data_IF_225054106151
#
_entry.id   IF_225054106151
#
_cell.length_a   1.000
_cell.length_b   1.000
_cell.length_c   1.000
_cell.angle_alpha   90.00
_cell.angle_beta   90.00
_cell.angle_gamma   90.00
#
_symmetry.space_group_name_H-M   'P 1'
#
loop_
_entity.id
_entity.type
_entity.pdbx_description
1 polymer ?
#
# COMPACT_ATOMS: atom_id res chain seq x y z
N UNK A 1 -22.61 -5.50 0.80
CA UNK A 1 -22.55 -5.19 -0.31
C UNK A 1 -22.15 -5.64 -1.36
N UNK A 2 -21.09 -6.77 -1.42
CA UNK A 2 -21.22 -7.64 -2.50
C UNK A 2 -22.10 -8.74 -2.98
N UNK A 3 -22.63 -9.52 -1.89
CA UNK A 3 -24.07 -9.85 -1.63
C UNK A 3 -25.31 -9.54 -2.38
N UNK A 4 -25.53 -8.30 -1.93
CA UNK A 4 -27.00 -7.84 -2.40
C UNK A 4 -26.51 -7.19 -3.80
N UNK A 5 -25.28 -6.68 -4.38
CA UNK A 5 -25.53 -6.63 -6.05
C UNK A 5 -25.97 -7.98 -6.72
N UNK A 6 -25.49 -8.76 -5.89
CA UNK A 6 -26.22 -10.42 -6.94
C UNK A 6 -27.36 -10.88 -6.02
N UNK A 7 -28.29 -10.05 -5.43
CA UNK A 7 -29.35 -10.80 -4.54
C UNK A 7 -29.01 -11.53 -3.68
N UNK A 8 -27.97 -12.24 -3.29
CA UNK A 8 -27.70 -13.08 -2.11
C UNK A 8 -27.65 -12.66 -1.25
N UNK A 9 -27.87 -13.54 -0.17
CA UNK A 9 -28.00 -12.89 1.62
C UNK A 9 -26.96 -14.56 2.21
N UNK A 10 -26.57 -14.07 3.56
CA UNK A 10 -25.84 -15.12 4.62
C UNK A 10 -26.61 -16.15 4.32
N UNK A 11 -28.14 -16.56 4.39
CA UNK A 11 -28.43 -17.98 4.10
C UNK A 11 -28.06 -18.81 2.95
N UNK A 12 -27.87 -17.97 2.18
CA UNK A 12 -27.59 -19.07 0.88
C UNK A 12 -26.40 -19.76 0.86
N UNK A 13 -25.28 -19.43 2.34
CA UNK A 13 -23.53 -20.44 2.41
C UNK A 13 -23.28 -20.28 0.99
N UNK A 14 -22.97 -19.52 0.24
CA UNK A 14 -22.47 -18.92 -0.77
C UNK A 14 -20.90 -18.75 -0.36
N UNK A 15 -19.70 -18.90 -0.67
CA UNK A 15 -18.31 -18.45 -0.25
C UNK A 15 -18.39 -17.36 -1.02
N UNK A 16 -17.56 -16.51 0.13
CA UNK A 16 -17.28 -14.97 -0.34
C UNK A 16 -15.98 -15.43 -1.82
N UNK A 17 -15.35 -16.28 -2.01
CA UNK A 17 -14.37 -16.55 -3.19
C UNK A 17 -15.67 -16.70 -4.79
N UNK A 18 -16.38 -17.67 -4.32
CA UNK A 18 -17.64 -17.33 -5.41
C UNK A 18 -18.10 -15.82 -5.54
N UNK A 19 -18.49 -15.40 -4.58
CA UNK A 19 -19.34 -13.81 -4.65
C UNK A 19 -18.03 -13.36 -5.85
N UNK A 20 -16.80 -12.91 -4.93
CA UNK A 20 -15.55 -12.49 -5.55
C UNK A 20 -15.61 -12.72 -7.13
N UNK A 21 -15.52 -13.92 -7.46
CA UNK A 21 -15.11 -14.09 -8.79
C UNK A 21 -16.47 -13.69 -10.01
N UNK A 22 -17.73 -13.98 -9.24
CA UNK A 22 -19.25 -13.40 -10.44
C UNK A 22 -18.68 -11.99 -10.13
N UNK A 23 -18.73 -11.09 -9.05
CA UNK A 23 -18.64 -9.31 -9.24
C UNK A 23 -17.60 -8.92 -9.37
N UNK A 24 -16.62 -9.76 -9.42
CA UNK A 24 -15.32 -9.18 -10.26
C UNK A 24 -15.04 -7.87 -9.28
N UNK A 25 -15.28 -7.40 -8.10
CA UNK A 25 -14.86 -6.32 -7.42
C UNK A 25 -13.03 -6.42 -7.38
N UNK A 26 -12.74 -5.28 -7.36
CA UNK A 26 -11.26 -5.41 -7.17
C UNK A 26 -10.87 -5.38 -5.63
N UNK A 27 -9.70 -6.17 -5.39
CA UNK A 27 -9.43 -6.26 -3.65
C UNK A 27 -9.26 -5.02 -3.47
N UNK A 28 -9.75 -4.75 -2.14
CA UNK A 28 -9.70 -3.59 -1.69
C UNK A 28 -8.24 -2.97 -0.64
N UNK A 29 -7.47 -3.88 -0.73
CA UNK A 29 -6.34 -3.92 0.38
C UNK A 29 -5.17 -4.13 -1.17
N UNK A 30 -5.56 -4.53 -2.52
CA UNK A 30 -4.77 -4.58 -3.43
C UNK A 30 -4.80 -2.81 -3.82
N UNK A 31 -6.06 -2.23 -4.01
CA UNK A 31 -6.30 -0.78 -4.39
C UNK A 31 -5.51 0.45 -3.40
N UNK A 32 -5.89 0.23 -2.40
CA UNK A 32 -5.05 1.04 -1.16
C UNK A 32 -3.88 0.76 -1.22
N UNK A 33 -3.38 -0.12 -0.95
CA UNK A 33 -1.45 -0.42 -2.11
C UNK A 33 -1.23 0.23 -2.74
N UNK A 34 -1.75 0.43 -4.09
CA UNK A 34 -1.85 1.14 -5.32
C UNK A 34 -1.66 2.19 -4.87
N UNK A 35 -3.27 2.93 -4.31
CA UNK A 35 -2.98 4.37 -3.89
C UNK A 35 -1.86 4.61 -3.06
N UNK A 36 -1.80 4.35 -2.01
CA UNK A 36 -0.34 4.24 -1.52
C UNK A 36 1.36 4.60 -1.83
N UNK A 37 1.49 3.76 -3.08
CA UNK A 37 2.35 3.75 -3.86
C UNK A 37 2.30 5.19 -4.58
N UNK A 38 1.17 5.40 -4.94
CA UNK A 38 0.86 6.83 -6.20
C UNK A 38 1.05 7.62 -5.84
N UNK A 39 0.31 7.71 -4.17
CA UNK A 39 0.34 8.91 -3.58
C UNK A 39 1.72 9.72 -3.16
N UNK A 40 2.80 8.37 -2.92
CA UNK A 40 4.35 8.50 -2.12
C UNK A 40 4.86 9.15 -3.23
N UNK A 41 4.51 8.34 -4.83
CA UNK A 41 5.14 9.49 -5.93
C UNK A 41 5.01 10.48 -6.31
N UNK A 42 3.46 10.50 -6.30
CA UNK A 42 2.80 12.14 -6.69
C UNK A 42 3.50 13.25 -5.67
N UNK A 43 3.38 13.09 -4.41
CA UNK A 43 4.07 13.77 -3.43
C UNK A 43 5.54 14.37 -3.42
N UNK A 44 6.50 13.35 -3.95
CA UNK A 44 7.62 13.24 -4.16
C UNK A 44 7.91 13.89 -5.44
N UNK A 45 7.39 14.19 -6.34
CA UNK A 45 7.35 14.80 -7.58
C UNK A 45 7.01 16.45 -7.87
N UNK A 46 6.04 16.70 -6.54
CA UNK A 46 6.01 18.03 -6.04
C UNK A 46 6.71 19.14 -5.62
N UNK A 47 6.64 19.92 -6.45
CA UNK A 47 8.07 20.70 -6.28
C UNK A 47 7.93 21.65 -5.17
N UNK A 48 6.26 21.82 -4.31
CA UNK A 48 6.15 22.88 -3.26
C UNK A 48 6.37 21.62 -1.91
N UNK A 49 7.17 22.02 -1.02
CA UNK A 49 7.22 21.65 -0.06
C UNK A 49 6.33 21.12 0.78
N UNK A 50 5.31 20.84 1.24
CA UNK A 50 4.16 20.63 2.07
C UNK A 50 4.63 20.13 3.21
N UNK A 51 3.42 20.68 4.64
CA UNK A 51 3.59 19.94 5.64
C UNK A 51 2.96 18.11 5.67
N UNK A 52 2.53 17.44 4.87
CA UNK A 52 2.35 16.36 4.69
C UNK A 52 3.04 16.02 4.59
N UNK A 53 4.70 16.46 3.38
CA UNK A 53 5.45 15.49 2.60
C UNK A 53 6.45 15.21 3.85
N UNK A 54 6.74 16.63 4.88
CA UNK A 54 7.52 16.54 6.28
C UNK A 54 7.20 15.83 7.04
N UNK A 55 5.92 15.61 7.38
CA UNK A 55 5.34 14.60 8.78
C UNK A 55 5.45 12.99 7.83
N UNK A 56 4.79 13.00 6.66
CA UNK A 56 5.15 11.33 5.97
C UNK A 56 6.66 11.15 5.93
N UNK A 57 7.49 11.88 5.67
CA UNK A 57 9.15 11.55 5.56
C UNK A 57 9.54 11.83 7.08
N UNK A 58 9.19 12.41 7.96
CA UNK A 58 9.71 12.26 8.95
C UNK A 58 10.16 11.06 9.87
N UNK A 59 11.61 11.05 10.48
CA UNK A 59 12.19 10.70 11.13
C UNK A 59 12.60 11.22 12.26
N UNK A 60 13.13 10.88 13.17
CA UNK A 60 13.51 11.41 14.66
C UNK A 60 15.50 11.08 14.06
N UNK A 61 15.79 12.31 14.59
CA UNK A 61 17.36 12.35 13.97
C UNK A 61 17.79 11.87 15.92
N UNK A 62 17.45 12.14 16.65
CA UNK A 62 18.24 11.99 17.81
C UNK A 62 17.34 10.98 18.33
N UNK A 63 17.48 9.76 18.78
CA UNK A 63 16.82 8.58 19.32
C UNK A 63 16.55 7.38 18.71
N UNK A 64 17.13 6.16 19.20
CA UNK A 64 16.89 4.81 18.41
C UNK A 64 15.68 4.60 19.09
N UNK A 65 14.56 3.38 17.98
CA UNK A 65 13.69 2.86 18.96
C UNK A 65 14.01 1.75 19.53
N UNK A 66 12.91 1.87 20.37
CA UNK A 66 13.16 0.28 21.33
C UNK A 66 13.49 -1.21 20.60
N UNK A 67 14.21 -2.06 21.03
CA UNK A 67 14.18 -3.07 20.59
C UNK A 67 12.81 -4.02 20.89
N UNK A 68 12.90 -4.72 19.97
CA UNK A 68 11.67 -5.28 19.90
C UNK A 68 10.26 -5.30 18.62
N UNK A 69 9.19 -6.03 18.73
CA UNK A 69 8.01 -5.60 17.46
C UNK A 69 7.26 -4.57 17.52
N UNK A 70 8.91 -3.13 16.72
CA UNK A 70 7.70 -1.77 16.48
C UNK A 70 6.87 -2.07 15.19
N UNK A 71 5.67 -1.06 15.17
CA UNK A 71 5.02 -0.66 14.03
C UNK A 71 6.04 0.03 13.22
N UNK A 72 5.42 -1.23 12.40
CA UNK A 72 6.44 -0.20 10.80
C UNK A 72 5.75 1.54 10.75
N UNK A 73 6.67 1.96 9.93
CA UNK A 73 5.81 3.45 9.47
C UNK A 73 5.61 3.36 8.17
N UNK A 74 5.32 4.68 7.57
CA UNK A 74 4.45 4.42 6.16
C UNK A 74 5.93 4.30 5.12
N UNK A 75 6.85 5.18 5.81
CA UNK A 75 7.97 4.82 4.79
C UNK A 75 8.50 3.83 5.05
N UNK A 76 9.28 3.01 6.27
CA UNK A 76 9.58 1.63 6.29
C UNK A 76 9.13 0.53 4.74
N UNK A 77 7.73 0.57 4.58
CA UNK A 77 7.22 -0.22 3.32
C UNK A 77 7.66 0.54 2.00
N UNK A 78 7.75 1.81 2.31
CA UNK A 78 8.65 2.59 1.04
C UNK A 78 9.84 1.89 0.76
N UNK A 79 10.76 2.40 1.61
CA UNK A 79 12.09 1.69 1.66
C UNK A 79 12.40 0.19 1.51
N UNK A 80 11.35 -0.64 2.15
CA UNK A 80 11.53 -1.67 1.41
C UNK A 80 11.76 -2.31 0.00
N UNK A 81 10.96 -1.75 -1.09
CA UNK A 81 11.05 -1.91 -2.33
C UNK A 81 12.06 -0.54 -2.82
N UNK A 82 11.86 0.82 -2.74
CA UNK A 82 12.87 1.61 -3.39
C UNK A 82 14.32 2.18 -2.42
N UNK A 83 14.36 0.89 -1.70
CA UNK A 83 15.27 1.06 -1.12
C UNK A 83 16.03 2.39 -0.76
N UNK A 84 17.49 2.62 -0.48
CA UNK A 84 18.17 3.99 -0.10
C UNK A 84 17.29 4.99 -1.09
N UNK A 85 17.34 4.62 -2.60
CA UNK A 85 17.49 5.57 -3.77
C UNK A 85 15.93 5.58 -3.60
N UNK A 86 14.61 5.53 -3.05
CA UNK A 86 13.38 5.50 -3.11
C UNK A 86 12.90 6.86 -3.78
N UNK A 87 13.13 8.01 -3.08
CA UNK A 87 12.79 9.29 -3.46
C UNK A 87 13.07 9.85 -5.04
N UNK A 88 14.65 9.53 -5.57
CA UNK A 88 14.98 9.15 -6.80
C UNK A 88 14.35 8.55 -8.01
N UNK A 89 13.61 6.93 -7.35
CA UNK A 89 13.52 6.34 -8.54
C UNK A 89 11.59 7.13 -8.42
N UNK A 90 11.72 7.59 -7.18
CA UNK A 90 10.05 8.13 -6.59
C UNK A 90 9.38 9.55 -7.97
N UNK A 91 11.03 10.11 -8.40
CA UNK A 91 10.57 11.52 -8.92
C UNK A 91 10.49 10.80 -10.67
N UNK A 92 10.94 9.38 -11.28
CA UNK A 92 10.68 9.05 -11.95
C UNK A 92 9.37 7.95 -12.55
N UNK A 93 8.57 8.93 -13.44
CA UNK A 93 7.05 8.14 -13.12
C UNK A 93 7.37 6.74 -13.64
N UNK A 94 7.98 6.42 -14.75
CA UNK A 94 8.03 4.91 -15.54
C UNK A 94 8.49 4.42 -14.34
N UNK A 95 9.83 4.25 -13.74
CA UNK A 95 10.38 3.15 -12.73
C UNK A 95 9.78 3.56 -11.72
N UNK A 96 8.87 4.62 -10.94
CA UNK A 96 8.40 4.45 -10.14
C UNK A 96 6.62 3.38 -9.89
N UNK A 97 6.48 3.59 -11.85
CA UNK A 97 4.94 2.59 -12.17
C UNK A 97 5.65 1.23 -12.15
N UNK A 98 6.77 0.81 -12.72
CA UNK A 98 7.17 -0.48 -12.49
C UNK A 98 7.68 -1.34 -11.19
N UNK A 99 7.92 -0.31 -10.22
CA UNK A 99 7.76 -0.79 -8.54
C UNK A 99 6.28 -1.42 -8.09
N UNK A 100 5.35 -0.70 -8.75
CA UNK A 100 4.08 -1.00 -7.94
C UNK A 100 3.91 -2.23 -8.01
N UNK A 101 3.94 -2.82 -8.76
CA UNK A 101 3.75 -4.56 -8.81
C UNK A 101 4.38 -5.56 -7.60
N UNK A 102 5.65 -4.78 -7.17
CA UNK A 102 6.55 -5.64 -6.33
C UNK A 102 5.71 -4.74 -4.77
N UNK A 103 5.66 -3.87 -4.90
CA UNK A 103 4.70 -3.10 -3.43
C UNK A 103 3.71 -3.60 -3.14
N UNK A 104 2.64 -3.77 -4.30
CA UNK A 104 1.45 -3.99 -3.95
C UNK A 104 1.21 -5.47 -3.40
N UNK A 105 2.24 -6.89 -4.13
CA UNK A 105 2.40 -8.26 -3.85
C UNK A 105 3.35 -8.70 -2.30
N UNK A 106 4.27 -7.71 -1.76
CA UNK A 106 4.79 -7.51 -0.63
C UNK A 106 4.19 -8.56 0.56
N UNK A 107 2.91 -8.57 0.73
CA UNK A 107 2.05 -8.50 1.72
C UNK A 107 1.00 -9.60 1.60
N UNK A 108 1.27 -10.28 0.05
CA UNK A 108 0.32 -11.55 0.17
C UNK A 108 1.06 -12.46 1.15
N UNK A 109 2.37 -12.52 2.05
CA UNK A 109 2.80 -13.82 2.72
C UNK A 109 2.50 -13.86 4.55
N UNK A 110 1.67 -12.65 5.10
CA UNK A 110 1.67 -12.25 6.27
C UNK A 110 0.41 -13.16 6.60
N UNK A 111 -0.29 -13.26 5.35
CA UNK A 111 -1.81 -13.97 6.01
C UNK A 111 -1.91 -15.32 5.69
N UNK A 112 -0.95 -16.45 6.15
CA UNK A 112 -0.47 -17.72 5.98
C UNK A 112 -0.33 -18.01 7.49
N UNK A 113 -0.40 -17.23 8.39
CA UNK A 113 0.07 -17.55 9.63
C UNK A 113 -1.09 -17.83 10.95
#
# INVERSE_FOLDING_TARGET
MERSMIGVTKRDRIRSEDIRSITKVEDIIKKIRQLKWRWTGHMTRDSRIKWTKILTEWQPRDGTRKIGRQAKRYMDAIRKIGEATWSRKARDREEWKRLEQAYVSQDTLISLG
#
